data_IF_212861073536
#
_entry.id   IF_212861073536
#
_cell.length_a   1.000
_cell.length_b   1.000
_cell.length_c   1.000
_cell.angle_alpha   90.00
_cell.angle_beta   90.00
_cell.angle_gamma   90.00
#
_symmetry.space_group_name_H-M   'P 1'
#
loop_
_entity.id
_entity.type
_entity.pdbx_description
1 polymer ?
#
# COMPACT_ATOMS: atom_id res chain seq x y z
N UNK A 1 -26.17 32.46 -13.66
CA UNK A 1 -26.38 31.83 -14.73
C UNK A 1 -25.41 30.43 -14.31
N UNK A 2 -25.97 29.36 -14.85
CA UNK A 2 -24.40 28.06 -14.95
C UNK A 2 -24.70 27.58 -16.06
N UNK A 3 -23.27 27.49 -16.94
CA UNK A 3 -22.89 27.64 -18.68
C UNK A 3 -22.07 26.23 -17.96
N UNK A 4 -22.75 25.45 -19.03
CA UNK A 4 -22.06 23.74 -18.99
C UNK A 4 -20.82 23.56 -20.30
N UNK A 5 -21.54 24.47 -21.42
CA UNK A 5 -21.10 24.43 -22.55
C UNK A 5 -20.78 25.10 -23.21
N UNK A 6 -20.12 25.61 -24.00
CA UNK A 6 -19.76 26.38 -25.44
C UNK A 6 -21.24 27.03 -25.99
N UNK A 7 -21.80 28.51 -26.25
CA UNK A 7 -22.57 28.98 -26.61
C UNK A 7 -22.76 30.68 -26.32
N UNK A 8 -23.88 30.82 -27.14
CA UNK A 8 -24.44 31.89 -26.83
C UNK A 8 -25.57 32.16 -24.86
N UNK A 9 -25.45 33.02 -25.04
CA UNK A 9 -26.14 33.03 -23.30
C UNK A 9 -27.11 34.15 -23.27
N UNK A 10 -27.91 34.71 -22.88
CA UNK A 10 -28.83 35.67 -22.05
C UNK A 10 -28.83 35.72 -20.77
N UNK A 11 -28.15 36.70 -20.39
CA UNK A 11 -28.91 37.01 -18.79
C UNK A 11 -30.31 37.52 -18.65
N UNK A 12 -30.87 36.89 -17.87
CA UNK A 12 -32.01 37.45 -17.18
C UNK A 12 -32.08 39.09 -16.97
N UNK A 13 -30.91 39.91 -16.65
CA UNK A 13 -31.24 41.31 -16.22
C UNK A 13 -30.94 41.67 -17.30
N UNK A 14 -31.99 42.75 -17.78
CA UNK A 14 -31.82 43.57 -18.84
C UNK A 14 -30.49 44.88 -18.17
N UNK A 15 -29.91 45.13 -19.54
CA UNK A 15 -28.93 46.55 -19.32
C UNK A 15 -29.49 47.40 -20.16
N UNK A 16 -29.78 48.83 -20.00
CA UNK A 16 -29.92 49.81 -21.15
C UNK A 16 -28.75 50.19 -22.13
N UNK A 17 -29.41 50.41 -22.83
CA UNK A 17 -28.32 51.15 -24.03
C UNK A 17 -27.44 52.26 -23.40
N UNK A 18 -26.07 52.09 -23.53
CA UNK A 18 -24.74 53.16 -23.39
C UNK A 18 -25.00 52.29 -21.60
N UNK A 19 -25.77 51.51 -21.27
CA UNK A 19 -25.24 50.55 -20.23
C UNK A 19 -24.23 49.78 -20.09
N UNK A 20 -22.99 49.99 -18.71
CA UNK A 20 -21.92 49.25 -18.52
C UNK A 20 -22.40 48.09 -18.19
N UNK A 21 -21.85 46.88 -18.64
CA UNK A 21 -21.17 45.41 -18.42
C UNK A 21 -20.10 44.56 -17.39
N UNK A 22 -20.41 44.01 -16.43
CA UNK A 22 -18.87 43.43 -16.30
C UNK A 22 -19.71 42.04 -15.44
N UNK A 23 -18.81 41.48 -16.51
CA UNK A 23 -19.00 39.44 -16.39
C UNK A 23 -17.94 39.13 -15.79
N UNK A 24 -18.15 38.39 -14.67
CA UNK A 24 -17.09 37.87 -13.61
C UNK A 24 -17.84 35.82 -13.08
N UNK A 25 -17.07 35.29 -13.45
CA UNK A 25 -17.19 34.02 -12.91
C UNK A 25 -17.07 33.77 -11.25
N UNK A 26 -18.36 33.41 -11.01
CA UNK A 26 -18.96 33.45 -9.27
C UNK A 26 -18.26 32.11 -8.81
N UNK A 27 -18.18 30.94 -9.33
CA UNK A 27 -18.51 29.35 -8.81
C UNK A 27 -17.35 29.06 -9.80
N UNK A 28 -16.42 28.47 -9.64
CA UNK A 28 -15.67 28.08 -10.73
C UNK A 28 -16.15 26.36 -10.77
N UNK A 29 -16.45 25.24 -11.53
CA UNK A 29 -16.26 24.09 -12.15
C UNK A 29 -15.35 23.26 -11.01
N UNK A 30 -16.79 23.02 -10.08
CA UNK A 30 -15.67 21.50 -9.40
C UNK A 30 -15.80 19.82 -9.82
N UNK A 31 -15.73 19.71 -11.17
CA UNK A 31 -15.92 17.83 -11.56
C UNK A 31 -15.96 18.04 -12.47
N UNK A 32 -15.03 18.13 -13.86
CA UNK A 32 -13.55 18.51 -12.91
C UNK A 32 -13.48 20.10 -12.63
N UNK A 33 -12.18 19.86 -11.43
CA UNK A 33 -11.69 21.02 -10.68
C UNK A 33 -11.32 22.30 -11.89
N UNK A 34 -12.14 22.99 -12.54
CA UNK A 34 -10.99 24.09 -13.15
C UNK A 34 -11.13 25.33 -12.63
N UNK A 35 -10.29 26.08 -13.50
CA UNK A 35 -9.93 27.88 -13.39
C UNK A 35 -10.41 28.39 -15.03
N UNK A 36 -11.12 29.05 -14.60
CA UNK A 36 -11.54 29.75 -15.25
C UNK A 36 -11.42 31.27 -15.61
N UNK A 37 -10.98 32.10 -16.64
CA UNK A 37 -10.40 33.49 -17.26
C UNK A 37 -12.14 33.81 -17.99
N UNK A 38 -12.48 35.29 -17.57
CA UNK A 38 -12.79 35.98 -18.55
C UNK A 38 -12.23 37.00 -19.27
N UNK A 39 -12.33 36.94 -20.71
CA UNK A 39 -11.70 38.16 -21.62
C UNK A 39 -13.23 38.66 -21.91
N UNK A 40 -12.98 39.74 -22.39
CA UNK A 40 -13.88 40.69 -23.07
C UNK A 40 -15.21 40.97 -22.34
N UNK A 41 -15.03 40.55 -20.53
CA UNK A 41 -15.97 40.51 -19.45
C UNK A 41 -16.91 42.23 -19.20
N UNK A 42 -16.20 43.01 -19.66
CA UNK A 42 -16.21 44.47 -19.11
C UNK A 42 -16.51 45.56 -20.44
N UNK A 43 -17.10 45.73 -20.43
CA UNK A 43 -17.49 47.43 -21.38
C UNK A 43 -18.77 47.74 -21.37
N UNK A 44 -19.82 48.65 -22.22
CA UNK A 44 -20.80 49.41 -22.47
C UNK A 44 -21.33 48.79 -23.78
N UNK A 45 -23.19 48.36 -23.45
CA UNK A 45 -23.90 48.27 -24.33
C UNK A 45 -23.96 49.36 -25.83
N UNK A 46 -23.82 48.43 -26.34
CA UNK A 46 -23.53 49.75 -27.95
C UNK A 46 -24.80 48.94 -29.14
N UNK A 47 -25.96 49.84 -28.97
CA UNK A 47 -27.50 48.93 -29.93
C UNK A 47 -27.54 48.29 -30.10
N UNK A 48 -26.76 46.82 -29.34
CA UNK A 48 -27.10 45.37 -29.79
C UNK A 48 -26.59 44.82 -29.03
N UNK A 49 -26.48 43.17 -29.47
CA UNK A 49 -25.66 42.02 -28.03
C UNK A 49 -24.28 42.34 -28.11
N UNK A 50 -23.99 42.19 -26.89
CA UNK A 50 -22.65 42.05 -26.48
C UNK A 50 -21.52 40.63 -27.31
N UNK A 51 -20.76 40.92 -28.02
CA UNK A 51 -20.06 39.86 -29.09
C UNK A 51 -18.86 39.97 -28.23
N UNK A 52 -17.73 38.64 -28.33
CA UNK A 52 -16.63 38.90 -27.89
C UNK A 52 -16.76 38.64 -26.17
N UNK A 53 -17.16 38.35 -25.44
CA UNK A 53 -17.07 37.45 -24.35
C UNK A 53 -16.69 36.27 -24.07
N UNK A 54 -15.22 35.68 -23.90
CA UNK A 54 -14.87 34.55 -24.11
C UNK A 54 -14.50 33.58 -22.79
N UNK A 55 -15.00 32.98 -22.32
CA UNK A 55 -14.99 32.01 -20.44
C UNK A 55 -13.68 31.02 -21.34
N UNK A 56 -12.98 31.22 -20.85
CA UNK A 56 -11.85 30.03 -21.15
C UNK A 56 -11.51 29.22 -19.76
N UNK A 57 -12.27 27.77 -19.61
CA UNK A 57 -11.71 27.36 -18.11
C UNK A 57 -9.97 25.84 -18.59
N UNK A 58 -9.49 25.90 -17.59
CA UNK A 58 -8.80 25.17 -18.04
C UNK A 58 -8.56 24.10 -16.65
N UNK A 59 -8.59 22.96 -16.89
CA UNK A 59 -8.45 22.11 -15.62
C UNK A 59 -7.39 21.75 -14.87
N UNK A 60 -8.00 22.07 -13.58
CA UNK A 60 -6.10 22.12 -12.51
C UNK A 60 -6.30 20.81 -12.28
N UNK A 61 -4.72 20.74 -12.15
CA UNK A 61 -4.29 18.77 -12.94
C UNK A 61 -2.88 19.20 -11.07
N UNK A 62 -2.67 18.19 -10.83
CA UNK A 62 -1.06 17.88 -10.32
C UNK A 62 -0.29 16.80 -10.66
N UNK A 63 0.52 16.82 -10.97
CA UNK A 63 1.87 16.04 -10.99
C UNK A 63 2.08 14.64 -9.64
N UNK A 64 1.87 13.60 -10.19
CA UNK A 64 2.33 12.64 -9.52
C UNK A 64 2.96 11.90 -9.80
N UNK A 65 4.42 11.70 -9.16
CA UNK A 65 5.70 11.30 -9.86
C UNK A 65 5.97 9.82 -8.69
N UNK A 66 6.03 8.57 -9.67
CA UNK A 66 6.68 8.04 -8.86
C UNK A 66 7.74 7.06 -9.14
N UNK A 67 8.08 6.60 -8.18
CA UNK A 67 9.29 6.22 -8.35
C UNK A 67 9.15 4.27 -8.20
N UNK A 68 10.70 3.28 -8.30
CA UNK A 68 10.62 2.31 -7.88
C UNK A 68 12.30 2.32 -7.11
N UNK A 69 12.37 1.95 -6.07
CA UNK A 69 13.74 1.32 -5.62
C UNK A 69 13.99 -0.16 -4.73
N UNK A 70 15.13 -0.68 -4.72
CA UNK A 70 15.33 -1.98 -4.17
C UNK A 70 15.78 -2.59 -5.28
N UNK A 71 16.50 -3.76 -5.50
CA UNK A 71 17.55 -4.94 -6.25
C UNK A 71 16.13 -5.49 -7.32
N UNK A 72 15.01 -5.45 -6.72
CA UNK A 72 14.34 -6.56 -7.06
C UNK A 72 13.38 -5.48 -8.45
N UNK A 73 12.49 -6.14 -8.73
CA UNK A 73 11.53 -6.00 -10.19
C UNK A 73 10.08 -5.58 -9.80
N UNK A 74 9.34 -5.42 -10.29
CA UNK A 74 7.97 -5.17 -10.25
C UNK A 74 7.04 -4.27 -11.17
N UNK A 75 5.87 -4.13 -11.07
CA UNK A 75 4.90 -2.99 -11.78
C UNK A 75 4.35 -2.02 -10.58
N UNK A 76 3.87 -0.83 -11.36
CA UNK A 76 2.89 0.30 -10.03
C UNK A 76 2.11 0.45 -11.56
N UNK A 77 0.65 0.35 -11.02
CA UNK A 77 -0.34 0.90 -11.87
C UNK A 77 -1.33 1.65 -10.80
N UNK A 78 -2.71 2.47 -11.47
CA UNK A 78 -3.17 3.17 -10.34
C UNK A 78 -4.70 3.28 -11.01
N UNK A 79 -5.42 3.61 -9.95
CA UNK A 79 -6.74 3.97 -10.04
C UNK A 79 -7.44 5.48 -9.75
N UNK A 80 -7.73 5.99 -10.72
CA UNK A 80 -8.39 5.86 -11.37
C UNK A 80 -6.68 5.47 -12.85
N UNK A 81 -6.87 4.83 -13.92
CA UNK A 81 -6.10 4.84 -14.80
C UNK A 81 -5.20 5.98 -14.97
N UNK A 82 -3.98 5.80 -15.49
CA UNK A 82 -3.06 6.77 -15.27
C UNK A 82 -1.96 7.03 -15.50
N UNK A 83 -1.23 5.40 -14.55
CA UNK A 83 0.10 5.23 -14.45
C UNK A 83 -0.30 3.63 -14.96
N UNK A 84 0.96 3.50 -15.36
CA UNK A 84 1.53 2.37 -15.83
C UNK A 84 2.72 1.99 -16.11
N UNK A 85 3.76 1.42 -14.68
CA UNK A 85 4.74 1.28 -14.90
C UNK A 85 5.09 -0.18 -15.36
N UNK A 86 4.41 -0.72 -15.98
CA UNK A 86 5.37 -2.29 -16.26
C UNK A 86 6.68 -2.24 -16.53
N UNK A 87 7.50 -1.54 -17.14
CA UNK A 87 9.24 -1.66 -17.27
C UNK A 87 9.56 -0.75 -16.57
N UNK A 88 8.84 0.53 -15.86
CA UNK A 88 9.82 1.22 -14.90
C UNK A 88 9.16 2.50 -15.40
N UNK A 89 9.20 3.47 -14.17
CA UNK A 89 7.94 4.65 -13.93
C UNK A 89 9.66 5.64 -14.24
N UNK A 90 10.88 5.41 -13.92
CA UNK A 90 11.88 6.49 -14.50
C UNK A 90 11.85 7.30 -14.13
N UNK A 91 11.73 8.83 -14.31
CA UNK A 91 11.60 10.35 -13.69
C UNK A 91 10.42 10.56 -14.50
N UNK A 92 9.38 9.88 -14.19
CA UNK A 92 7.96 10.48 -15.40
C UNK A 92 6.95 10.94 -14.10
N UNK A 93 6.56 11.66 -14.68
CA UNK A 93 5.73 12.69 -13.58
C UNK A 93 4.19 12.33 -14.37
N UNK A 94 3.33 11.36 -14.10
CA UNK A 94 1.64 11.62 -14.04
C UNK A 94 0.78 13.07 -13.87
N UNK A 95 0.22 13.49 -15.00
CA UNK A 95 -1.09 14.15 -14.79
C UNK A 95 -2.37 13.81 -13.69
N UNK A 96 -2.66 14.03 -13.10
CA UNK A 96 -4.10 13.90 -12.83
C UNK A 96 -4.86 15.06 -12.12
N UNK A 97 -6.15 15.41 -12.27
CA UNK A 97 -6.95 16.34 -12.27
C UNK A 97 -7.07 16.41 -10.69
N UNK A 98 -7.24 17.99 -10.39
CA UNK A 98 -7.14 18.07 -8.60
C UNK A 98 -8.23 18.11 -7.79
N UNK A 99 -7.56 16.76 -6.78
CA UNK A 99 -8.70 16.13 -5.82
C UNK A 99 -9.14 14.69 -6.12
N UNK A 100 -8.96 14.44 -7.39
CA UNK A 100 -8.49 13.47 -7.76
C UNK A 100 -8.47 11.82 -6.47
N UNK A 101 -8.45 11.45 -6.35
CA UNK A 101 -8.52 10.20 -5.35
C UNK A 101 -7.79 9.30 -6.07
N UNK A 102 -6.63 8.70 -5.98
CA UNK A 102 -5.67 8.13 -7.06
C UNK A 102 -5.27 6.74 -5.99
N UNK A 103 -5.52 5.47 -6.15
CA UNK A 103 -4.94 4.64 -5.23
C UNK A 103 -3.71 3.40 -6.74
N UNK A 104 -2.95 3.47 -5.49
CA UNK A 104 -1.77 3.17 -6.46
C UNK A 104 -1.81 1.57 -6.27
N UNK A 105 -1.39 0.71 -6.94
CA UNK A 105 -1.35 -0.83 -6.74
C UNK A 105 0.02 -1.35 -7.44
N UNK A 106 0.80 -1.46 -6.01
CA UNK A 106 2.16 -2.29 -6.88
C UNK A 106 1.96 -3.83 -7.20
N UNK A 107 2.73 -4.81 -7.86
CA UNK A 107 2.73 -6.01 -8.13
C UNK A 107 4.28 -6.26 -8.46
N UNK A 108 4.84 -7.15 -7.77
CA UNK A 108 6.15 -7.62 -7.79
C UNK A 108 6.52 -8.57 -9.04
N UNK A 109 7.50 -8.91 -9.46
CA UNK A 109 7.58 -9.64 -10.78
C UNK A 109 8.38 -11.30 -9.99
N UNK A 110 7.67 -11.76 -10.70
CA UNK A 110 8.59 -13.64 -10.01
C UNK A 110 9.98 -13.33 -9.64
N UNK A 111 10.42 -13.90 -8.39
CA UNK A 111 11.51 -13.57 -7.85
C UNK A 111 11.80 -12.14 -6.78
N UNK A 112 10.96 -11.39 -6.78
CA UNK A 112 11.01 -10.20 -6.26
C UNK A 112 9.82 -9.97 -5.37
N UNK A 113 9.61 -9.30 -4.15
CA UNK A 113 8.66 -8.87 -3.21
C UNK A 113 8.65 -7.41 -3.35
N UNK A 114 7.49 -7.35 -2.85
CA UNK A 114 7.11 -5.61 -2.64
C UNK A 114 6.82 -5.27 -0.92
N UNK A 115 7.69 -4.74 -0.72
CA UNK A 115 7.72 -4.41 1.10
C UNK A 115 7.04 -3.33 1.23
N UNK A 116 6.88 -2.15 0.18
CA UNK A 116 5.61 -1.26 0.88
C UNK A 116 6.00 -0.14 -0.36
N UNK A 117 5.35 0.94 0.60
CA UNK A 117 5.89 2.24 -0.17
C UNK A 117 6.30 3.39 0.64
N UNK A 118 6.71 4.65 0.48
CA UNK A 118 7.59 5.37 0.90
C UNK A 118 7.35 6.84 0.10
N UNK A 119 7.52 8.11 0.50
CA UNK A 119 7.17 9.39 0.26
C UNK A 119 5.91 9.92 0.79
N UNK A 120 4.77 10.66 -0.15
CA UNK A 120 3.73 11.13 0.06
C UNK A 120 3.06 9.80 0.50
N UNK A 121 2.88 8.59 0.22
CA UNK A 121 1.91 7.20 1.07
C UNK A 121 3.10 6.39 1.70
N UNK A 122 2.95 6.01 2.55
CA UNK A 122 3.75 5.07 3.24
C UNK A 122 2.64 3.73 3.74
N UNK A 123 3.81 2.49 4.08
CA UNK A 123 2.99 1.29 4.13
C UNK A 123 2.90 0.09 2.99
N UNK A 124 1.57 -0.58 3.19
CA UNK A 124 1.29 -1.60 2.08
C UNK A 124 0.61 -1.10 1.10
N UNK A 125 -0.52 -0.18 1.56
CA UNK A 125 -1.69 0.46 1.06
C UNK A 125 -0.83 1.87 0.72
N UNK A 126 -1.78 2.48 -0.57
CA UNK A 126 -1.25 3.61 -0.65
C UNK A 126 -2.43 4.36 -1.86
N UNK A 127 -2.82 5.20 -0.74
CA UNK A 127 -4.33 6.56 -1.57
C UNK A 127 -3.65 7.28 -1.25
N UNK A 128 -4.11 8.22 -2.39
CA UNK A 128 -3.78 9.62 -2.37
C UNK A 128 -4.83 10.93 -2.71
N UNK A 129 -5.04 11.73 -1.97
CA UNK A 129 -5.46 12.85 -2.47
C UNK A 129 -4.79 13.93 -3.48
N UNK A 130 -5.08 14.08 -4.91
CA UNK A 130 -4.55 15.15 -5.74
C UNK A 130 -4.45 16.47 -5.27
N UNK A 131 -4.05 16.92 -4.25
CA UNK A 131 -4.40 18.52 -3.48
C UNK A 131 -2.57 19.37 -3.66
N UNK A 132 -1.53 18.18 -4.20
CA UNK A 132 -0.37 19.13 -4.49
C UNK A 132 0.45 18.30 -5.26
N UNK A 133 1.38 18.68 -5.94
CA UNK A 133 2.29 17.91 -6.37
C UNK A 133 2.62 16.94 -5.77
N UNK A 134 3.24 15.44 -5.71
CA UNK A 134 3.00 14.39 -5.08
C UNK A 134 4.48 13.39 -5.77
N UNK A 135 5.24 12.71 -4.49
CA UNK A 135 6.13 11.59 -5.18
C UNK A 135 5.78 10.55 -3.72
N UNK A 136 5.97 9.48 -4.85
CA UNK A 136 5.70 8.03 -4.50
C UNK A 136 6.85 7.51 -4.53
N UNK A 137 7.34 6.02 -3.67
CA UNK A 137 8.64 5.82 -4.23
C UNK A 137 8.09 3.92 -3.95
N UNK A 138 8.05 2.97 -5.02
CA UNK A 138 7.55 1.52 -4.45
C UNK A 138 8.82 0.94 -4.07
N UNK A 139 9.33 -0.18 -2.57
CA UNK A 139 9.96 -0.68 -2.73
C UNK A 139 10.12 -2.00 -3.51
N UNK A 140 10.62 -2.79 -4.05
CA UNK A 140 10.76 -4.26 -4.41
C UNK A 140 12.14 -4.78 -4.24
N UNK A 141 11.97 -6.02 -3.15
CA UNK A 141 13.52 -6.84 -3.00
C UNK A 141 13.23 -8.12 -3.66
N UNK A 142 14.86 -8.44 -4.50
CA UNK A 142 14.61 -9.72 -5.26
C UNK A 142 14.90 -10.55 -4.06
N UNK A 143 13.81 -11.92 -4.04
CA UNK A 143 14.29 -13.00 -2.44
C UNK A 143 14.69 -13.95 -3.36
N UNK A 144 15.77 -14.86 -2.45
CA UNK A 144 16.74 -16.19 -3.10
C UNK A 144 17.33 -15.85 -3.64
N UNK A 145 18.04 -14.35 -3.52
CA UNK A 145 19.87 -14.16 -4.32
C UNK A 145 21.09 -14.96 -3.77
N UNK A 146 20.99 -14.45 -2.46
CA UNK A 146 21.63 -15.47 -1.35
C UNK A 146 22.50 -14.03 -0.53
N UNK A 147 21.83 -12.95 -0.79
CA UNK A 147 21.74 -11.32 0.01
C UNK A 147 20.94 -11.26 0.91
N UNK A 148 20.78 -10.92 2.11
CA UNK A 148 20.01 -10.48 2.71
C UNK A 148 20.21 -9.09 2.73
N UNK A 149 19.57 -8.10 2.14
CA UNK A 149 19.44 -6.39 1.56
C UNK A 149 18.00 -6.18 1.84
N UNK A 150 18.11 -4.82 1.97
CA UNK A 150 17.07 -4.19 1.80
C UNK A 150 15.89 -4.43 3.06
N UNK A 151 14.56 -4.86 3.11
CA UNK A 151 14.18 -5.54 3.81
C UNK A 151 13.73 -6.46 4.27
N UNK A 152 14.53 -7.58 3.59
CA UNK A 152 14.62 -8.75 4.07
C UNK A 152 14.67 -9.29 5.03
N UNK A 153 14.20 -10.32 6.26
CA UNK A 153 14.50 -10.57 7.33
C UNK A 153 15.57 -12.22 7.11
N UNK A 154 15.70 -13.21 6.39
CA UNK A 154 16.54 -13.91 5.69
C UNK A 154 16.55 -13.56 3.95
N UNK A 155 17.28 -14.47 3.53
CA UNK A 155 17.33 -15.31 2.18
C UNK A 155 18.80 -16.29 2.16
N UNK A 156 17.93 -17.59 1.80
CA UNK A 156 18.60 -18.99 1.97
C UNK A 156 19.52 -19.47 0.68
N UNK A 157 19.04 -18.39 -0.56
CA UNK A 157 19.58 -18.42 -1.73
C UNK A 157 18.35 -19.29 -2.89
N UNK A 158 17.39 -19.32 -2.58
CA UNK A 158 15.98 -19.63 -3.64
C UNK A 158 14.94 -19.27 -3.21
N UNK A 159 13.75 -19.48 -3.58
CA UNK A 159 12.54 -19.12 -3.04
C UNK A 159 11.42 -20.08 -3.10
N UNK A 160 11.30 -21.40 -2.50
CA UNK A 160 10.90 -22.38 -2.23
C UNK A 160 10.78 -22.15 -0.73
N UNK A 161 9.30 -22.52 -0.05
CA UNK A 161 8.77 -22.24 0.97
C UNK A 161 8.75 -23.58 1.70
N UNK A 162 9.36 -23.54 3.22
CA UNK A 162 9.53 -24.56 4.04
C UNK A 162 10.96 -25.21 4.39
N UNK A 163 12.16 -24.37 4.45
CA UNK A 163 13.63 -24.44 4.74
C UNK A 163 13.95 -23.30 5.26
N UNK A 164 13.04 -22.54 5.85
CA UNK A 164 13.50 -21.41 6.74
C UNK A 164 13.88 -19.95 6.60
N UNK A 165 13.15 -20.10 4.95
CA UNK A 165 13.43 -18.58 4.45
C UNK A 165 12.27 -18.58 3.52
N UNK A 166 10.88 -17.90 4.21
CA UNK A 166 10.05 -18.02 2.49
C UNK A 166 10.19 -17.10 0.74
N UNK A 167 9.35 -17.56 0.09
CA UNK A 167 9.14 -16.94 -0.85
C UNK A 167 9.39 -15.21 -1.03
N UNK A 168 9.42 -14.87 0.25
CA UNK A 168 8.64 -13.30 0.93
C UNK A 168 9.90 -12.93 1.67
N UNK A 169 11.04 -13.66 1.62
CA UNK A 169 12.35 -13.04 2.63
C UNK A 169 11.88 -12.99 3.63
N UNK A 170 10.75 -13.75 4.79
CA UNK A 170 10.44 -13.60 5.60
C UNK A 170 10.69 -14.96 6.49
N UNK A 171 11.72 -14.66 7.81
CA UNK A 171 11.94 -16.18 8.75
C UNK A 171 10.38 -16.83 8.84
N UNK A 172 10.35 -18.36 8.35
CA UNK A 172 9.62 -18.94 8.40
C UNK A 172 9.22 -19.50 10.34
N UNK A 173 8.17 -20.11 10.47
CA UNK A 173 7.72 -20.19 11.57
C UNK A 173 8.63 -21.44 12.33
N UNK A 174 8.74 -21.73 13.26
CA UNK A 174 9.70 -21.93 14.22
C UNK A 174 11.29 -22.56 13.12
N UNK A 175 11.73 -21.38 12.42
CA UNK A 175 13.29 -21.42 12.12
C UNK A 175 14.01 -19.89 12.65
N UNK A 176 15.54 -20.67 12.69
CA UNK A 176 16.30 -18.88 13.00
C UNK A 176 17.18 -18.95 11.84
N UNK A 177 17.30 -18.02 11.21
CA UNK A 177 18.43 -17.79 10.51
C UNK A 177 19.35 -16.79 10.38
N UNK A 178 20.30 -17.33 9.82
CA UNK A 178 21.30 -16.54 9.84
C UNK A 178 22.50 -16.45 9.13
N UNK A 179 23.72 -15.27 8.84
CA UNK A 179 24.31 -14.94 7.71
C UNK A 179 23.42 -14.66 6.71
N UNK A 180 24.36 -14.70 5.50
CA UNK A 180 23.81 -14.15 4.09
C UNK A 180 25.11 -14.73 3.08
N UNK A 181 24.55 -15.75 2.54
CA UNK A 181 23.14 -16.45 2.65
C UNK A 181 22.93 -17.03 4.04
N UNK A 182 21.66 -16.79 4.21
CA UNK A 182 20.91 -17.14 5.54
C UNK A 182 21.38 -18.78 5.51
N UNK A 183 21.48 -19.16 6.75
CA UNK A 183 21.69 -20.87 6.98
C UNK A 183 20.61 -20.71 8.05
N UNK A 184 19.27 -20.99 7.30
CA UNK A 184 18.17 -21.59 7.94
C UNK A 184 18.15 -22.59 8.64
N UNK A 185 17.38 -23.16 10.17
CA UNK A 185 18.01 -24.39 10.68
C UNK A 185 16.29 -24.06 11.25
N UNK A 186 15.45 -25.40 11.67
CA UNK A 186 14.56 -25.30 12.43
C UNK A 186 14.91 -25.37 14.12
N UNK A 187 14.53 -24.76 14.80
CA UNK A 187 15.08 -24.42 16.36
C UNK A 187 14.47 -25.06 17.10
N UNK A 188 13.01 -25.55 17.08
CA UNK A 188 12.13 -26.23 18.23
C UNK A 188 12.20 -27.61 18.40
N UNK A 189 13.11 -27.89 17.36
CA UNK A 189 13.08 -29.58 17.72
C UNK A 189 15.00 -30.17 17.45
N UNK A 190 15.69 -29.08 17.80
CA UNK A 190 16.94 -29.24 17.82
C UNK A 190 17.48 -29.83 19.17
N UNK A 191 17.09 -29.91 19.73
CA UNK A 191 17.01 -30.21 21.53
C UNK A 191 17.72 -29.11 22.12
N UNK A 192 18.38 -27.79 21.84
CA UNK A 192 19.34 -26.86 22.30
C UNK A 192 18.14 -26.07 22.44
N UNK A 193 18.63 -24.72 23.43
CA UNK A 193 17.91 -23.49 23.38
C UNK A 193 18.65 -22.20 22.17
N UNK A 194 17.67 -22.20 21.48
CA UNK A 194 18.47 -21.20 20.53
C UNK A 194 17.29 -20.41 19.55
N UNK A 195 17.25 -19.65 18.36
CA UNK A 195 16.60 -19.32 18.25
C UNK A 195 15.10 -18.02 18.10
N UNK A 196 15.37 -17.11 19.80
CA UNK A 196 14.34 -16.72 20.25
C UNK A 196 13.72 -17.78 21.03
N UNK A 197 13.82 -19.08 21.29
CA UNK A 197 13.57 -19.90 22.31
C UNK A 197 13.09 -19.21 23.74
N UNK A 198 12.23 -19.25 24.47
CA UNK A 198 11.80 -19.42 26.17
C UNK A 198 12.84 -20.57 26.89
N UNK A 199 12.72 -21.83 26.63
CA UNK A 199 13.22 -23.08 27.23
C UNK A 199 13.70 -23.65 25.85
N UNK A 200 14.77 -24.87 25.68
CA UNK A 200 15.01 -25.88 24.73
C UNK A 200 13.91 -26.57 24.11
N UNK A 201 13.70 -25.99 22.65
CA UNK A 201 12.64 -26.34 22.25
C UNK A 201 11.28 -25.96 21.69
N UNK A 202 10.92 -24.71 22.79
CA UNK A 202 9.78 -24.21 23.34
C UNK A 202 9.66 -22.96 23.38
N UNK A 203 8.95 -21.69 23.16
CA UNK A 203 8.39 -20.69 23.08
C UNK A 203 9.36 -19.64 22.26
N UNK A 204 8.61 -18.40 22.03
CA UNK A 204 9.03 -17.73 21.52
C UNK A 204 8.37 -18.17 19.79
N UNK A 205 8.66 -18.18 18.81
CA UNK A 205 8.54 -18.32 17.54
C UNK A 205 7.95 -19.88 17.69
N UNK A 206 8.18 -20.93 18.75
CA UNK A 206 7.75 -22.52 18.99
C UNK A 206 6.28 -22.35 19.72
N UNK A 207 6.29 -23.46 19.69
CA UNK A 207 4.73 -24.11 21.24
C UNK A 207 5.38 -23.69 22.02
N UNK A 208 4.28 -23.63 23.19
CA UNK A 208 4.49 -22.62 24.73
C UNK A 208 5.01 -23.50 25.09
N UNK A 209 5.89 -23.32 26.28
CA UNK A 209 6.59 -23.92 27.35
C UNK A 209 6.05 -24.19 28.32
N UNK A 210 6.34 -25.18 29.17
CA UNK A 210 5.30 -25.55 30.02
C UNK A 210 5.47 -24.56 31.29
N UNK A 211 4.38 -24.51 31.54
CA UNK A 211 4.06 -23.25 32.45
C UNK A 211 3.62 -21.89 31.97
N UNK A 212 4.00 -21.82 30.61
CA UNK A 212 3.27 -20.59 29.43
C UNK A 212 1.54 -20.66 29.69
N UNK A 213 1.27 -19.35 29.14
CA UNK A 213 -0.20 -19.06 29.23
C UNK A 213 -0.73 -19.56 27.78
N UNK A 214 -1.89 -20.89 27.79
CA UNK A 214 -2.22 -21.45 27.02
C UNK A 214 -4.01 -21.27 26.82
N UNK A 215 -4.55 -21.18 25.32
CA UNK A 215 -5.59 -21.19 25.50
C UNK A 215 -6.20 -22.99 24.68
N UNK A 216 -5.71 -23.61 24.21
CA UNK A 216 -6.00 -25.05 23.75
C UNK A 216 -4.52 -25.75 24.07
N UNK A 217 -4.92 -26.96 23.64
CA UNK A 217 -3.92 -28.27 23.62
C UNK A 217 -2.57 -28.10 22.80
N UNK A 218 -3.27 -27.32 21.76
CA UNK A 218 -2.50 -27.33 20.34
C UNK A 218 -1.06 -26.11 20.65
N UNK A 219 -1.11 -25.48 21.58
CA UNK A 219 -0.52 -24.52 22.15
C UNK A 219 0.99 -25.22 22.30
N UNK A 220 0.58 -25.73 23.49
CA UNK A 220 1.71 -26.28 24.43
C UNK A 220 2.60 -27.40 23.47
N UNK A 221 3.89 -27.24 24.07
CA UNK A 221 4.77 -28.39 23.36
C UNK A 221 4.49 -30.04 23.78
N UNK A 222 3.94 -29.71 25.01
CA UNK A 222 3.70 -31.10 25.62
C UNK A 222 1.99 -31.24 25.43
N UNK A 223 1.55 -30.69 24.53
CA UNK A 223 0.25 -30.95 23.82
C UNK A 223 -1.26 -31.16 24.95
N UNK A 224 -0.58 -30.19 26.02
CA UNK A 224 -1.95 -30.37 27.22
C UNK A 224 -1.97 -29.02 27.79
N UNK A 225 -3.29 -28.71 27.43
CA UNK A 225 -3.15 -26.80 28.65
C UNK A 225 -4.58 -27.20 29.17
N UNK A 226 -3.72 -27.19 30.56
CA UNK A 226 -4.49 -27.28 32.28
C UNK A 226 -4.45 -26.01 32.77
N UNK A 227 -5.73 -25.28 33.11
CA UNK A 227 -6.10 -24.35 33.75
C UNK A 227 -5.11 -23.15 33.29
N UNK A 228 -5.47 -22.90 32.21
CA UNK A 228 -4.59 -22.07 31.28
C UNK A 228 -3.03 -21.73 30.98
N UNK A 229 -3.01 -22.78 31.39
CA UNK A 229 -1.56 -22.43 31.63
C UNK A 229 -0.77 -24.53 30.81
N UNK A 230 0.41 -24.67 29.97
CA UNK A 230 0.87 -25.57 29.80
C UNK A 230 1.29 -26.29 30.50
N UNK A 231 0.57 -27.81 30.86
CA UNK A 231 1.30 -28.83 31.73
C UNK A 231 2.05 -29.68 31.11
N UNK A 232 3.49 -29.92 31.41
CA UNK A 232 3.78 -30.86 31.60
C UNK A 232 3.28 -32.00 31.28
N UNK A 233 3.97 -32.55 30.20
CA UNK A 233 3.24 -33.82 29.43
C UNK A 233 3.38 -35.29 30.89
N UNK A 234 1.51 -35.30 30.96
CA UNK A 234 1.35 -36.40 32.03
C UNK A 234 1.13 -37.90 31.06
N UNK A 235 1.97 -38.72 31.01
CA UNK A 235 2.90 -39.83 30.86
C UNK A 235 1.77 -40.46 31.86
N UNK A 236 0.44 -40.41 31.60
CA UNK A 236 -0.17 -41.50 32.40
C UNK A 236 -0.27 -42.77 31.94
N UNK A 237 -0.01 -43.64 32.70
CA UNK A 237 0.48 -45.17 32.98
C UNK A 237 -0.95 -45.42 33.23
N UNK A 238 -2.04 -45.77 32.38
CA UNK A 238 -3.26 -46.15 32.46
C UNK A 238 -2.88 -47.84 32.94
N UNK A 239 -3.17 -47.54 34.25
CA UNK A 239 -3.50 -49.17 35.19
C UNK A 239 -4.41 -49.49 34.89
N UNK A 240 -4.71 -50.40 33.91
CA UNK A 240 -6.62 -51.15 33.78
C UNK A 240 -6.11 -52.00 35.40
N UNK A 241 -7.14 -51.63 36.16
CA UNK A 241 -6.78 -52.50 37.37
C UNK A 241 -7.71 -53.62 37.08
N UNK A 242 -7.73 -54.75 36.56
CA UNK A 242 -8.31 -56.19 36.07
C UNK A 242 -8.50 -56.38 37.36
N UNK A 243 -9.71 -55.99 37.45
CA UNK A 243 -11.09 -56.87 38.48
C UNK A 243 -12.02 -57.29 37.68
N UNK A 244 -11.93 -59.21 37.21
CA UNK A 244 -12.31 -59.50 36.71
C UNK A 244 -13.98 -59.98 37.50
N UNK A 245 -15.17 -60.08 37.19
CA UNK A 245 -16.36 -60.36 37.83
C UNK A 245 -16.56 -61.46 36.97
#
# INVERSE_FOLDING_TARGET
LSVGADGDFTFATEIADGGAYAVTVLTEPSTPNQTCAVTGGNGALAGGPVTGILVQCVTDTYALSVGKTGNGTGSVISTPAGIDCATGCGSASFGFDSHTLVALTASADPGSVFFGWSGDCTGLVCELTMDAAKLVTALFTDCGDGYVEGAEACDDGDADDGDGCSASCAIEPEFACSGSPSACANTCHDGTQNGGELGVDCGGACLACDGAACASDAECRSGGCVGDLCAAAFSHTLTLDGTSE
#
